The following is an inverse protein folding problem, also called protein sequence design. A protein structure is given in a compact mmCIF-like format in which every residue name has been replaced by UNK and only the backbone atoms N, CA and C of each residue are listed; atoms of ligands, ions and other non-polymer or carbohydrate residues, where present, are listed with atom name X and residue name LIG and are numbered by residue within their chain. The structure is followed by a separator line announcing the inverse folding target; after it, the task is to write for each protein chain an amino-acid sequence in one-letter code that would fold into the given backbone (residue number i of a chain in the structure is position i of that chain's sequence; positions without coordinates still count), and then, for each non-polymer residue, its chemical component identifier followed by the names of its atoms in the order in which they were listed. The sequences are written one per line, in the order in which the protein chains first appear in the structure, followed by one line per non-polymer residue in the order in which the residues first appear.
data_IF_247370838273
#
_entry.id   IF_247370838273
#
_cell.length_a   1.000
_cell.length_b   1.000
_cell.length_c   1.000
_cell.angle_alpha   90.00
_cell.angle_beta   90.00
_cell.angle_gamma   90.00
#
_symmetry.space_group_name_H-M   'P 1'
#
loop_
_entity.id
_entity.type
_entity.pdbx_description
1 polymer ?
#
# COMPACT_ATOMS: atom_id res chain seq x y z
N UNK A 1 33.02 -10.14 -18.44
CA UNK A 1 32.46 -11.11 -17.26
C UNK A 1 31.02 -10.01 -17.34
N UNK A 2 29.58 -10.63 -17.61
CA UNK A 2 28.44 -9.39 -17.71
C UNK A 2 28.33 -9.92 -16.12
N UNK A 3 27.70 -9.24 -15.31
CA UNK A 3 27.15 -8.64 -14.12
C UNK A 3 25.72 -9.56 -14.24
N UNK A 4 24.62 -10.73 -13.86
CA UNK A 4 23.96 -10.62 -13.46
C UNK A 4 23.18 -9.90 -13.02
N UNK A 5 22.21 -8.84 -13.31
CA UNK A 5 21.13 -7.66 -13.19
C UNK A 5 20.22 -8.54 -11.95
N UNK A 6 20.30 -8.27 -10.60
CA UNK A 6 19.89 -8.34 -9.84
C UNK A 6 18.46 -8.48 -9.55
N UNK A 7 17.30 -9.23 -10.57
CA UNK A 7 15.85 -8.44 -10.46
C UNK A 7 15.17 -8.87 -9.53
N UNK A 8 15.44 -9.88 -8.66
CA UNK A 8 15.24 -10.08 -7.47
C UNK A 8 14.93 -9.28 -6.00
N UNK A 9 15.74 -8.33 -6.20
CA UNK A 9 15.84 -7.41 -5.10
C UNK A 9 14.89 -6.32 -4.68
N UNK A 10 14.75 -6.08 -6.42
CA UNK A 10 13.47 -4.61 -6.57
C UNK A 10 12.45 -4.77 -6.09
N UNK A 11 11.59 -6.03 -6.87
CA UNK A 11 10.58 -6.41 -6.32
C UNK A 11 9.94 -6.55 -4.70
N UNK A 12 11.05 -7.53 -4.03
CA UNK A 12 11.02 -7.15 -2.75
C UNK A 12 11.14 -5.93 -1.97
N UNK A 13 12.04 -4.95 -2.14
CA UNK A 13 12.07 -3.83 -1.83
C UNK A 13 10.44 -2.94 -1.96
N UNK A 14 9.85 -3.16 -3.46
CA UNK A 14 8.89 -2.80 -3.48
C UNK A 14 7.89 -3.21 -2.78
N UNK A 15 7.47 -4.48 -2.43
CA UNK A 15 6.26 -4.92 -1.93
C UNK A 15 6.57 -4.26 0.03
N UNK A 16 8.36 -5.21 0.38
CA UNK A 16 7.99 -3.87 1.78
C UNK A 16 7.53 -2.31 1.88
N UNK A 17 8.07 -1.44 0.57
CA UNK A 17 7.48 -0.42 0.86
C UNK A 17 6.23 -0.23 0.78
N UNK A 18 5.52 -0.70 -0.12
CA UNK A 18 3.73 -1.01 0.06
C UNK A 18 3.08 -1.26 1.69
N UNK A 19 4.26 -2.11 2.02
CA UNK A 19 3.19 -2.81 3.18
C UNK A 19 3.94 -1.75 4.15
N UNK A 20 4.80 -0.91 4.25
CA UNK A 20 4.95 0.22 5.12
C UNK A 20 3.85 1.22 5.15
N UNK A 21 3.72 1.56 4.04
CA UNK A 21 2.61 2.94 3.34
C UNK A 21 1.21 2.23 3.76
N UNK A 22 0.93 0.96 3.67
CA UNK A 22 -0.12 0.70 4.21
C UNK A 22 -0.22 0.44 5.66
N UNK A 23 0.29 0.28 6.37
CA UNK A 23 0.81 -0.06 8.09
C UNK A 23 0.23 1.55 8.44
N UNK A 24 1.30 2.68 7.79
CA UNK A 24 1.04 4.16 7.96
C UNK A 24 -0.17 4.50 7.94
N UNK A 25 -0.89 4.61 6.61
CA UNK A 25 -2.24 4.94 6.50
C UNK A 25 -3.51 4.23 7.27
N UNK A 26 -2.84 2.64 8.06
CA UNK A 26 -4.03 1.82 9.02
C UNK A 26 -4.22 3.27 9.96
N UNK A 27 -2.75 3.50 10.40
CA UNK A 27 -2.52 4.16 11.94
C UNK A 27 -3.20 5.57 11.76
N UNK A 28 -2.73 5.76 11.06
CA UNK A 28 -3.21 7.21 10.91
C UNK A 28 -4.87 7.29 10.43
N UNK A 29 -5.55 6.38 10.04
CA UNK A 29 -7.04 6.36 9.81
C UNK A 29 -7.53 5.95 11.24
N UNK A 30 -7.20 5.04 12.08
CA UNK A 30 -7.52 4.67 13.35
C UNK A 30 -7.25 5.64 14.08
N UNK A 31 -5.75 6.74 13.92
CA UNK A 31 -6.30 7.77 14.61
C UNK A 31 -7.38 8.79 15.10
N UNK A 32 -7.73 9.18 13.63
CA UNK A 32 -8.84 9.72 13.06
C UNK A 32 -9.79 9.06 13.56
N UNK A 33 -10.13 8.09 14.23
CA UNK A 33 -11.45 7.42 14.34
C UNK A 33 -12.29 6.81 13.23
N UNK A 34 -11.62 6.67 11.75
CA UNK A 34 -12.17 5.89 11.20
C UNK A 34 -11.46 4.60 11.24
N UNK A 35 -12.97 3.86 10.58
CA UNK A 35 -12.55 2.58 10.90
C UNK A 35 -11.75 1.87 9.09
N UNK A 36 -10.16 1.13 9.70
CA UNK A 36 -9.31 1.24 8.72
C UNK A 36 -9.71 1.22 7.42
N UNK A 37 -10.19 -1.14 7.87
CA UNK A 37 -10.72 -1.55 6.91
C UNK A 37 -11.37 -1.48 5.86
N UNK A 38 -12.26 -0.61 5.92
CA UNK A 38 -13.39 -0.14 4.96
C UNK A 38 -13.34 0.93 4.67
N UNK A 39 -12.21 2.05 5.05
CA UNK A 39 -11.68 3.06 4.29
C UNK A 39 -10.57 2.24 3.41
N UNK A 40 -9.68 1.58 3.54
CA UNK A 40 -8.93 1.06 2.84
C UNK A 40 -9.59 0.05 1.39
N UNK A 41 -10.60 -0.74 2.30
CA UNK A 41 -11.60 -1.64 0.88
C UNK A 41 -11.83 -0.59 -0.09
N UNK A 42 -12.71 0.57 0.39
CA UNK A 42 -13.42 1.40 -0.11
C UNK A 42 -12.60 2.62 -1.24
N UNK A 43 -11.36 2.63 -0.75
CA UNK A 43 -10.27 3.47 -2.00
C UNK A 43 -9.39 2.47 -2.62
N UNK A 44 -9.44 0.72 -2.54
CA UNK A 44 -8.96 0.18 -3.39
C UNK A 44 -10.31 -0.14 -4.37
N UNK A 45 -11.27 -0.29 -4.31
CA UNK A 45 -12.39 -0.47 -4.98
C UNK A 45 -13.10 1.00 -6.28
N UNK A 46 -12.55 1.92 -5.58
CA UNK A 46 -13.41 3.39 -6.20
C UNK A 46 -11.62 4.28 -6.72
N UNK A 47 -10.70 3.84 -6.37
CA UNK A 47 -9.65 4.81 -6.62
C UNK A 47 -10.22 6.30 -5.88
N UNK A 48 -11.12 6.10 -5.35
CA UNK A 48 -11.19 7.86 -4.49
C UNK A 48 -10.53 8.11 -3.26
N UNK A 49 -9.62 8.93 -3.48
CA UNK A 49 -8.97 9.54 -2.03
C UNK A 49 -9.48 9.54 -0.73
N UNK A 50 -11.00 10.57 -1.29
CA UNK A 50 -11.16 10.99 0.03
C UNK A 50 -11.75 9.70 1.33
N UNK A 51 -11.62 8.49 0.86
CA UNK A 51 -11.71 7.46 1.65
C UNK A 51 -10.43 7.67 2.95
N UNK A 52 -9.58 8.37 2.01
CA UNK A 52 -7.93 8.34 2.93
C UNK A 52 -7.43 9.67 3.45
N UNK A 53 -7.64 9.53 4.78
CA UNK A 53 -7.59 10.60 5.38
C UNK A 53 -5.95 11.39 5.26
N UNK A 54 -6.04 12.62 5.64
CA UNK A 54 -5.03 13.88 5.00
C UNK A 54 -3.93 14.03 5.80
N UNK A 55 -4.31 13.08 7.34
CA UNK A 55 -3.42 13.02 8.70
C UNK A 55 -2.40 12.32 8.22
N UNK A 56 -1.01 12.75 8.81
CA UNK A 56 0.34 12.23 8.11
C UNK A 56 0.72 11.85 7.53
N UNK A 57 0.28 12.74 6.26
CA UNK A 57 0.65 12.80 4.98
C UNK A 57 -0.16 11.32 4.24
N UNK A 58 -1.22 10.77 5.19
CA UNK A 58 -1.69 9.16 4.74
C UNK A 58 -2.22 9.19 3.37
N UNK A 59 -2.90 10.08 2.74
CA UNK A 59 -3.20 10.19 1.14
C UNK A 59 -2.63 10.08 0.50
N UNK A 60 -1.48 11.35 0.71
CA UNK A 60 -0.18 11.72 -0.22
C UNK A 60 0.26 10.36 -0.33
N UNK A 61 0.89 9.81 0.40
CA UNK A 61 1.57 8.33 0.65
C UNK A 61 0.86 7.15 -0.48
N UNK A 62 -0.35 6.77 -0.01
CA UNK A 62 -0.81 5.71 -0.55
C UNK A 62 -1.66 5.91 -2.02
N UNK A 63 -1.43 7.61 -2.65
CA UNK A 63 -1.50 7.68 -4.12
C UNK A 63 -0.50 7.79 -4.69
N UNK A 64 0.65 7.29 -3.72
CA UNK A 64 2.04 7.37 -5.07
C UNK A 64 2.68 5.74 -5.37
N UNK A 65 1.66 5.47 -4.67
CA UNK A 65 1.57 3.60 -4.81
C UNK A 65 0.62 3.17 -6.21
N UNK A 66 1.00 2.84 -7.23
CA UNK A 66 0.22 1.95 -8.41
C UNK A 66 -1.28 0.86 -7.15
N UNK A 67 -2.14 1.14 -7.71
CA UNK A 67 -3.27 0.22 -6.99
C UNK A 67 -3.65 -0.67 -7.61
N UNK A 68 -3.08 -1.35 -9.22
CA UNK A 68 -2.95 -3.01 -9.42
C UNK A 68 -1.44 -3.69 -8.56
N UNK A 69 -0.23 -2.57 -7.92
CA UNK A 69 0.67 -3.23 -7.65
C UNK A 69 0.15 -2.88 -5.71
N UNK A 70 -0.60 -1.76 -5.40
CA UNK A 70 -1.36 -2.66 -3.64
C UNK A 70 -2.20 -4.04 -4.45
N UNK A 71 -2.74 -4.41 -4.80
CA UNK A 71 -3.78 -5.56 -4.83
C UNK A 71 -3.46 -6.40 -5.33
N UNK A 72 -1.80 -6.37 -5.82
CA UNK A 72 -1.13 -7.48 -6.20
C UNK A 72 -0.16 -7.95 -4.75
N UNK A 73 0.39 -7.00 -4.17
CA UNK A 73 1.26 -7.16 -3.29
C UNK A 73 0.14 -7.86 -2.08
N UNK A 74 -1.42 -7.35 -1.94
CA UNK A 74 -1.92 -7.62 -1.13
C UNK A 74 -2.45 -9.15 -1.33
N UNK A 75 -2.74 -9.80 -2.46
CA UNK A 75 -3.24 -10.99 -3.03
C UNK A 75 -1.86 -11.90 -2.90
N UNK A 76 -0.56 -11.65 -2.98
CA UNK A 76 0.56 -12.47 -2.76
C UNK A 76 0.51 -12.88 -1.26
N UNK A 77 0.53 -11.46 -0.45
CA UNK A 77 0.62 -12.26 0.89
C UNK A 77 -0.82 -12.83 1.52
N UNK A 78 -1.78 -12.77 0.85
CA UNK A 78 -2.97 -13.47 1.24
C UNK A 78 -3.00 -15.15 0.90
N UNK A 79 -2.53 -15.62 -0.38
CA UNK A 79 -1.72 -16.67 -1.13
C UNK A 79 -0.71 -17.20 -0.26
N UNK A 80 -0.03 -16.75 0.40
CA UNK A 80 1.61 -17.08 0.72
C UNK A 80 2.23 -17.19 -0.12
N UNK A 81 2.51 -16.14 -1.04
CA UNK A 81 3.72 -16.51 -1.88
C UNK A 81 4.24 -14.84 -1.63
#
# INVERSE_FOLDING_TARGET
MSEPTTIFSIYEDKDREIRQILTEVYDALKEKGYNPINQLVGYILSEDPTYITTYGGARSKIRKIDRDDLLAALLKNFLGE
#
